data_IF_404154425740
#
_entry.id   IF_404154425740
#
_cell.length_a   1.000
_cell.length_b   1.000
_cell.length_c   1.000
_cell.angle_alpha   90.00
_cell.angle_beta   90.00
_cell.angle_gamma   90.00
#
_symmetry.space_group_name_H-M   'P 1'
#
loop_
_entity.id
_entity.type
_entity.pdbx_description
1 polymer ?
#
# COMPACT_ATOMS: atom_id res chain seq x y z
N UNK A 1 -17.27 12.99 -14.52
CA UNK A 1 -15.37 11.98 -13.35
C UNK A 1 -15.25 10.54 -13.82
N UNK A 2 -14.18 10.79 -14.50
CA UNK A 2 -13.65 9.59 -15.17
C UNK A 2 -13.34 8.31 -13.77
N UNK A 3 -13.34 8.44 -12.55
CA UNK A 3 -13.26 8.52 -11.09
C UNK A 3 -14.47 7.26 -11.07
N UNK A 4 -16.11 7.70 -11.78
CA UNK A 4 -16.85 7.00 -11.50
C UNK A 4 -17.13 5.85 -12.13
N UNK A 5 -18.18 4.67 -11.85
CA UNK A 5 -18.27 3.71 -12.48
C UNK A 5 -19.10 3.86 -13.65
N UNK A 6 -19.74 4.90 -14.18
CA UNK A 6 -20.83 5.20 -14.87
C UNK A 6 -19.93 5.52 -16.55
N UNK A 7 -18.58 6.37 -16.44
CA UNK A 7 -17.44 6.64 -16.87
C UNK A 7 -17.23 5.42 -17.80
N UNK A 8 -17.36 4.96 -18.51
CA UNK A 8 -17.27 3.39 -19.32
C UNK A 8 -15.60 2.88 -19.59
N UNK A 9 -14.74 4.25 -19.45
CA UNK A 9 -13.56 4.62 -19.92
C UNK A 9 -12.67 5.67 -19.01
N UNK A 10 -13.39 5.67 -17.96
CA UNK A 10 -12.47 6.48 -16.47
C UNK A 10 -11.50 6.05 -16.02
N UNK A 11 -11.12 4.12 -16.04
CA UNK A 11 -9.93 3.97 -15.73
C UNK A 11 -8.98 4.22 -16.64
N UNK A 12 -9.64 4.10 -18.07
CA UNK A 12 -8.44 4.24 -19.18
C UNK A 12 -7.89 5.61 -19.30
N UNK A 13 -8.70 6.46 -18.81
CA UNK A 13 -8.27 8.23 -19.10
C UNK A 13 -7.39 8.80 -17.92
N UNK A 14 -7.83 7.77 -16.88
CA UNK A 14 -6.62 8.78 -15.34
C UNK A 14 -5.29 7.52 -15.70
N UNK A 15 -5.76 6.37 -16.24
CA UNK A 15 -4.48 5.70 -16.65
C UNK A 15 -3.56 6.18 -17.62
N UNK A 16 -3.60 6.88 -19.02
CA UNK A 16 -3.31 7.60 -20.07
C UNK A 16 -2.82 8.89 -19.48
N UNK A 17 -3.58 10.01 -18.29
CA UNK A 17 -2.83 10.77 -17.81
C UNK A 17 -1.61 10.64 -16.95
N UNK A 18 -1.85 9.22 -16.05
CA UNK A 18 -0.84 9.39 -14.70
C UNK A 18 0.69 8.52 -15.68
N UNK A 19 0.11 7.79 -16.75
CA UNK A 19 1.60 7.01 -17.02
C UNK A 19 1.88 7.49 -18.30
N UNK A 20 1.03 8.23 -19.24
CA UNK A 20 1.48 8.60 -20.51
C UNK A 20 2.17 10.35 -20.53
N UNK A 21 1.00 10.93 -19.62
CA UNK A 21 1.35 12.23 -19.84
C UNK A 21 2.33 12.79 -18.71
N UNK A 22 1.69 12.56 -17.47
CA UNK A 22 3.00 12.56 -15.89
C UNK A 22 4.35 11.90 -16.16
N UNK A 23 4.33 10.44 -16.67
CA UNK A 23 5.35 9.71 -16.90
C UNK A 23 5.54 9.45 -15.43
N UNK A 24 4.81 8.60 -14.83
CA UNK A 24 5.16 8.12 -13.59
C UNK A 24 5.36 7.17 -13.93
N UNK A 25 5.92 6.32 -12.69
CA UNK A 25 6.17 4.69 -12.39
C UNK A 25 5.09 3.70 -12.23
N UNK A 26 4.66 2.77 -12.52
CA UNK A 26 3.58 2.57 -11.68
C UNK A 26 4.61 1.30 -10.42
N UNK A 27 5.34 1.84 -9.50
CA UNK A 27 6.27 1.16 -8.72
C UNK A 27 5.27 1.07 -7.08
N UNK A 28 4.29 1.65 -7.43
CA UNK A 28 3.14 1.48 -6.30
C UNK A 28 2.54 0.37 -6.56
N UNK A 29 2.96 -0.58 -5.99
CA UNK A 29 2.19 -2.27 -6.00
C UNK A 29 2.36 -2.72 -4.99
N UNK A 30 1.28 -3.56 -4.17
CA UNK A 30 1.22 -4.53 -3.10
C UNK A 30 2.23 -4.75 -2.29
N UNK A 31 3.13 -5.78 -3.62
CA UNK A 31 4.67 -6.05 -3.21
C UNK A 31 5.57 -5.23 -2.79
N UNK A 32 5.87 -4.09 -3.36
CA UNK A 32 6.50 -3.38 -3.30
C UNK A 32 6.39 -2.20 -1.49
N UNK A 33 4.69 -1.53 -1.81
CA UNK A 33 4.45 -1.39 -0.23
C UNK A 33 4.49 -2.08 0.61
N UNK A 34 4.45 -3.91 0.73
CA UNK A 34 4.62 -4.18 2.08
C UNK A 34 6.42 -4.13 2.19
N UNK A 35 7.39 -4.27 1.49
CA UNK A 35 8.85 -4.73 1.57
C UNK A 35 8.93 -2.86 2.16
N UNK A 36 8.53 -2.20 1.39
CA UNK A 36 8.97 -0.69 1.72
C UNK A 36 8.26 -0.41 3.62
N UNK A 37 7.47 -0.62 3.70
CA UNK A 37 6.55 -0.68 5.07
C UNK A 37 7.30 -1.57 6.27
N UNK A 38 7.77 -3.15 5.97
CA UNK A 38 8.52 -3.68 6.69
C UNK A 38 9.74 -3.13 6.83
N UNK A 39 10.34 -2.49 6.25
CA UNK A 39 11.59 -1.94 5.75
C UNK A 39 11.80 -0.67 6.92
N UNK A 40 11.08 -0.02 6.65
CA UNK A 40 10.71 1.52 7.61
C UNK A 40 9.73 0.96 8.93
N UNK A 41 9.18 0.07 9.48
CA UNK A 41 8.82 -0.85 10.44
C UNK A 41 10.72 -1.03 11.08
N UNK A 42 11.50 -1.92 10.43
CA UNK A 42 12.48 -2.00 11.19
C UNK A 42 13.91 -1.45 11.44
N UNK A 43 13.12 -0.11 10.46
CA UNK A 43 14.05 1.37 10.67
C UNK A 43 13.71 1.84 12.22
N UNK A 44 12.44 1.93 12.15
CA UNK A 44 11.84 2.88 13.51
C UNK A 44 12.13 1.86 14.79
N UNK A 45 11.80 0.92 14.75
CA UNK A 45 11.62 -0.08 15.83
C UNK A 45 13.12 -0.24 16.09
N UNK A 46 14.07 -0.96 15.53
CA UNK A 46 15.34 -1.68 15.52
C UNK A 46 15.17 -2.77 16.62
N UNK A 47 15.73 -2.63 17.87
CA UNK A 47 15.79 -3.86 18.83
C UNK A 47 14.55 -4.20 19.96
N UNK A 48 13.76 -2.54 19.68
CA UNK A 48 12.63 -2.86 20.80
C UNK A 48 11.75 -3.64 20.83
N UNK A 49 11.00 -4.20 21.71
CA UNK A 49 9.57 -5.01 21.84
C UNK A 49 8.24 -4.31 21.23
N UNK A 50 7.68 -4.45 20.33
CA UNK A 50 6.59 -3.54 19.93
C UNK A 50 5.59 -4.39 20.20
N UNK A 51 4.29 -4.24 21.32
CA UNK A 51 2.91 -4.58 21.49
C UNK A 51 1.67 -4.20 20.87
N UNK A 52 1.28 -5.39 20.19
CA UNK A 52 -0.13 -5.42 19.22
C UNK A 52 -0.99 -6.12 19.73
N UNK A 53 -2.37 -5.16 19.88
CA UNK A 53 -3.30 -5.74 20.20
C UNK A 53 -4.23 -5.95 19.18
N UNK A 54 -4.27 -7.25 19.08
CA UNK A 54 -5.23 -8.26 17.98
C UNK A 54 -6.59 -8.14 18.27
N UNK A 55 -7.73 -7.55 17.42
CA UNK A 55 -8.93 -7.39 17.72
C UNK A 55 -9.41 -8.20 17.41
N UNK A 56 -9.15 -9.15 15.39
CA UNK A 56 -9.66 -10.03 14.82
C UNK A 56 -10.16 -9.00 13.53
N UNK A 57 -10.29 -7.94 13.61
CA UNK A 57 -10.41 -7.12 12.09
C UNK A 57 -9.15 -6.85 11.46
N UNK A 58 -9.51 -7.23 10.24
CA UNK A 58 -8.89 -7.16 8.75
C UNK A 58 -6.94 -6.73 9.08
N UNK A 59 -7.91 -5.36 9.44
CA UNK A 59 -6.54 -3.94 9.82
C UNK A 59 -5.50 -4.52 10.81
N UNK A 60 -5.90 -4.81 12.07
CA UNK A 60 -5.22 -5.26 12.95
C UNK A 60 -4.71 -6.94 12.45
N UNK A 61 -5.24 -7.62 12.05
CA UNK A 61 -4.32 -8.94 11.02
C UNK A 61 -3.15 -8.63 9.81
N UNK A 62 -3.59 -7.49 9.44
CA UNK A 62 -2.45 -7.41 8.12
C UNK A 62 -1.43 -6.64 8.83
N UNK A 63 -2.03 -5.38 9.62
CA UNK A 63 -0.66 -5.14 11.38
C UNK A 63 0.15 -5.84 11.94
N UNK A 64 -0.73 -6.95 12.00
CA UNK A 64 0.10 -8.04 12.60
C UNK A 64 1.11 -8.90 11.57
N UNK A 65 0.76 -8.93 10.70
CA UNK A 65 1.13 -9.65 10.08
C UNK A 65 2.68 -9.14 8.90
N UNK A 66 2.03 -7.78 9.18
CA UNK A 66 3.05 -6.75 9.01
C UNK A 66 4.70 -6.99 9.71
N UNK A 67 4.52 -5.96 10.71
CA UNK A 67 4.86 -6.66 12.18
C UNK A 67 5.57 -7.88 12.67
N UNK A 68 5.11 -8.98 12.28
CA UNK A 68 5.95 -10.56 12.08
C UNK A 68 6.97 -10.59 10.93
N UNK A 69 6.34 -10.12 9.73
CA UNK A 69 7.50 -10.22 9.21
C UNK A 69 8.83 -9.41 9.05
N UNK A 70 8.12 -7.88 9.59
CA UNK A 70 9.56 -6.84 9.96
C UNK A 70 10.59 -7.87 10.78
#
# INVERSE_FOLDING_TARGET
HPEVTHTLQGKRIMEHFVLNICQCEALWTPARIVDDAVRQIREQVGNDKVLLGLSGGVDSSVTAALLHKA
#
